data_IF_537281682056
#
_entry.id   IF_537281682056
#
_cell.length_a   1.000
_cell.length_b   1.000
_cell.length_c   1.000
_cell.angle_alpha   90.00
_cell.angle_beta   90.00
_cell.angle_gamma   90.00
#
_symmetry.space_group_name_H-M   'P 1'
#
loop_
_entity.id
_entity.type
_entity.pdbx_description
1 polymer ?
#
# COMPACT_ATOMS: atom_id res chain seq x y z
N UNK A 1 -31.21 -7.43 -7.69
CA UNK A 1 -30.97 -6.79 -9.27
C UNK A 1 -30.16 -5.78 -9.28
N UNK A 2 -28.93 -5.04 -10.17
CA UNK A 2 -28.23 -4.55 -10.51
C UNK A 2 -29.54 -3.23 -10.81
N UNK A 3 -29.39 -1.87 -10.32
CA UNK A 3 -29.81 -0.58 -10.31
C UNK A 3 -29.83 -0.44 -12.00
N UNK A 4 -28.64 -0.56 -12.44
CA UNK A 4 -28.17 -0.44 -13.67
C UNK A 4 -27.23 -1.72 -14.45
N UNK A 5 -27.20 -1.60 -15.61
CA UNK A 5 -26.58 -2.11 -16.05
C UNK A 5 -24.83 -1.96 -16.05
N UNK A 6 -24.34 -2.94 -15.85
CA UNK A 6 -22.72 -2.52 -16.81
C UNK A 6 -22.56 -2.10 -18.07
N UNK A 7 -21.55 -0.68 -18.13
CA UNK A 7 -21.59 -0.31 -19.28
C UNK A 7 -20.80 -1.61 -20.26
N UNK A 8 -21.27 -1.14 -21.92
CA UNK A 8 -20.86 -2.08 -22.90
C UNK A 8 -19.17 -1.75 -23.16
N UNK A 9 -18.55 -0.90 -22.56
CA UNK A 9 -17.44 -0.31 -22.61
C UNK A 9 -16.77 0.54 -23.94
N UNK A 10 -18.06 0.36 -24.50
CA UNK A 10 -17.87 1.34 -26.28
C UNK A 10 -17.21 2.52 -26.11
N UNK A 11 -16.57 3.28 -26.59
CA UNK A 11 -16.22 5.01 -26.47
C UNK A 11 -17.00 5.42 -27.81
N UNK A 12 -17.76 6.44 -27.30
CA UNK A 12 -18.32 7.54 -28.68
C UNK A 12 -17.67 7.52 -29.46
N UNK A 13 -17.99 7.67 -30.76
CA UNK A 13 -17.38 8.70 -31.53
C UNK A 13 -15.53 7.99 -32.04
N UNK A 14 -15.45 6.93 -31.53
CA UNK A 14 -14.35 6.23 -31.50
C UNK A 14 -13.00 5.96 -32.81
N UNK A 15 -14.25 5.46 -33.61
CA UNK A 15 -13.84 5.54 -35.07
C UNK A 15 -14.79 6.49 -36.23
N UNK A 16 -14.99 7.63 -35.50
CA UNK A 16 -14.91 8.97 -36.18
C UNK A 16 -13.82 9.07 -37.43
N UNK A 17 -14.62 9.86 -38.68
CA UNK A 17 -14.00 9.68 -39.60
C UNK A 17 -12.79 11.47 -39.33
N UNK A 18 -12.06 11.61 -39.74
CA UNK A 18 -10.76 12.97 -39.56
C UNK A 18 -12.15 14.05 -39.77
N UNK A 19 -13.01 14.13 -40.77
CA UNK A 19 -13.70 15.62 -40.40
C UNK A 19 -15.45 15.08 -39.80
N UNK A 20 -15.19 14.43 -38.85
CA UNK A 20 -16.70 14.34 -38.27
C UNK A 20 -16.04 14.27 -36.29
N UNK A 21 -15.03 14.56 -35.87
CA UNK A 21 -14.14 15.19 -34.50
C UNK A 21 -13.45 16.28 -34.54
N UNK A 22 -14.12 17.07 -34.17
CA UNK A 22 -13.08 18.23 -34.06
C UNK A 22 -12.89 18.81 -32.51
N UNK A 23 -11.99 19.50 -32.13
CA UNK A 23 -11.93 19.79 -30.97
C UNK A 23 -12.74 21.29 -30.26
N UNK A 24 -13.09 21.18 -29.33
CA UNK A 24 -14.15 22.21 -28.92
C UNK A 24 -13.20 23.39 -28.75
N UNK A 25 -13.76 24.34 -29.23
CA UNK A 25 -12.85 25.44 -29.05
C UNK A 25 -12.06 26.20 -27.76
N UNK A 26 -13.17 25.89 -26.77
CA UNK A 26 -12.57 27.07 -25.38
C UNK A 26 -13.90 26.18 -24.32
N UNK A 27 -12.87 24.75 -23.80
CA UNK A 27 -13.68 24.33 -23.04
C UNK A 27 -14.31 25.24 -21.26
N UNK A 28 -13.30 26.20 -21.32
CA UNK A 28 -13.58 27.57 -19.70
C UNK A 28 -14.67 27.93 -20.25
N UNK A 29 -14.84 28.95 -21.44
CA UNK A 29 -16.12 29.65 -21.87
C UNK A 29 -17.55 28.77 -22.60
N UNK A 30 -17.17 26.79 -22.92
CA UNK A 30 -18.20 26.49 -22.98
C UNK A 30 -18.83 27.00 -24.19
N UNK A 31 -20.59 26.55 -24.47
CA UNK A 31 -21.16 26.86 -25.09
C UNK A 31 -21.16 28.57 -25.81
N UNK A 32 -21.23 29.50 -24.74
CA UNK A 32 -20.80 30.29 -25.10
C UNK A 32 -19.97 30.87 -27.12
N UNK A 33 -18.79 30.56 -26.90
CA UNK A 33 -18.09 30.31 -28.03
C UNK A 33 -19.08 30.21 -29.50
N UNK A 34 -19.94 29.41 -29.36
CA UNK A 34 -20.79 29.39 -30.61
C UNK A 34 -21.70 30.53 -31.44
N UNK A 35 -21.56 31.80 -30.04
CA UNK A 35 -22.41 33.21 -30.65
C UNK A 35 -21.67 33.87 -31.17
N UNK A 36 -20.17 33.44 -31.61
CA UNK A 36 -18.80 34.26 -32.28
C UNK A 36 -18.29 33.39 -32.95
N UNK A 37 -18.24 32.22 -33.13
CA UNK A 37 -17.68 30.99 -34.42
C UNK A 37 -18.54 30.48 -35.10
N UNK A 38 -20.42 30.37 -34.99
CA UNK A 38 -21.16 30.01 -35.68
C UNK A 38 -22.36 29.99 -35.17
N UNK A 39 -22.90 31.43 -35.20
CA UNK A 39 -24.09 31.87 -34.87
C UNK A 39 -25.06 31.17 -33.74
N UNK A 40 -24.49 30.86 -32.81
CA UNK A 40 -25.24 30.04 -31.76
C UNK A 40 -25.84 29.22 -32.34
N UNK A 41 -24.87 28.02 -33.11
CA UNK A 41 -25.59 26.78 -33.55
C UNK A 41 -23.71 25.92 -33.20
N UNK A 42 -23.93 25.25 -32.66
CA UNK A 42 -22.56 24.21 -32.20
C UNK A 42 -22.63 23.24 -33.17
N UNK A 43 -21.88 22.72 -34.54
CA UNK A 43 -21.22 21.88 -34.97
C UNK A 43 -21.72 20.44 -34.12
N UNK A 44 -21.77 19.07 -35.52
CA UNK A 44 -22.24 17.86 -34.81
C UNK A 44 -20.35 17.20 -33.88
N UNK A 45 -19.66 18.10 -35.06
CA UNK A 45 -17.86 17.49 -34.56
C UNK A 45 -17.44 17.70 -33.44
N UNK A 46 -17.87 19.12 -32.63
CA UNK A 46 -17.56 19.55 -31.32
C UNK A 46 -19.13 18.79 -30.45
N UNK A 47 -19.72 18.35 -30.33
CA UNK A 47 -21.10 17.43 -29.75
C UNK A 47 -19.90 15.79 -29.84
N UNK A 48 -19.30 15.33 -30.87
CA UNK A 48 -18.51 14.15 -30.99
C UNK A 48 -17.31 14.49 -30.28
N UNK A 49 -16.52 15.09 -29.95
CA UNK A 49 -15.62 15.30 -29.42
C UNK A 49 -15.62 15.39 -27.78
N UNK A 50 -16.41 16.32 -27.40
CA UNK A 50 -17.33 16.23 -26.09
C UNK A 50 -17.66 14.88 -25.41
N UNK A 51 -18.60 14.58 -26.13
CA UNK A 51 -18.92 13.07 -25.80
C UNK A 51 -17.75 12.05 -25.47
N UNK A 52 -17.00 11.78 -26.75
CA UNK A 52 -16.04 11.32 -26.81
C UNK A 52 -15.18 11.34 -25.58
N UNK A 53 -14.65 12.74 -25.22
CA UNK A 53 -13.97 13.43 -23.86
C UNK A 53 -14.70 12.49 -23.05
N UNK A 54 -16.21 12.62 -22.66
CA UNK A 54 -17.01 12.16 -21.42
C UNK A 54 -16.73 10.65 -21.49
N UNK A 55 -17.06 10.01 -22.34
CA UNK A 55 -16.71 8.78 -22.65
C UNK A 55 -15.35 7.72 -22.12
N UNK A 56 -13.99 8.62 -22.74
CA UNK A 56 -12.94 8.30 -22.38
C UNK A 56 -12.64 8.33 -21.31
N UNK A 57 -13.32 9.59 -20.48
CA UNK A 57 -12.97 9.95 -18.66
C UNK A 57 -13.53 9.03 -17.81
N UNK A 58 -14.85 8.09 -18.42
CA UNK A 58 -16.18 7.04 -17.56
C UNK A 58 -14.95 5.90 -17.82
N UNK A 59 -14.44 5.46 -18.97
CA UNK A 59 -13.75 4.39 -19.07
C UNK A 59 -12.29 4.21 -18.36
N UNK A 60 -11.80 5.82 -18.05
CA UNK A 60 -10.45 5.53 -17.50
C UNK A 60 -10.74 5.43 -15.99
N UNK A 61 -11.85 5.76 -15.31
CA UNK A 61 -12.30 5.59 -14.26
C UNK A 61 -12.67 3.87 -14.05
N UNK A 62 -13.40 3.05 -14.85
CA UNK A 62 -14.03 2.20 -14.83
C UNK A 62 -12.99 0.93 -14.79
N UNK A 63 -11.30 1.90 -15.52
CA UNK A 63 -10.63 0.70 -15.45
C UNK A 63 -9.73 0.53 -14.21
N UNK A 64 -9.51 1.91 -13.80
CA UNK A 64 -8.45 2.03 -12.14
C UNK A 64 -9.42 2.53 -11.45
N UNK A 65 -10.84 2.53 -11.27
CA UNK A 65 -11.73 2.53 -9.83
C UNK A 65 -11.08 3.77 -9.47
N UNK A 66 -10.04 4.08 -9.12
CA UNK A 66 -9.89 5.42 -8.92
C UNK A 66 -8.40 6.20 -9.50
N UNK A 67 -8.68 7.17 -9.17
CA UNK A 67 -8.15 8.23 -10.40
C UNK A 67 -6.36 8.69 -10.16
N UNK A 68 -5.43 8.76 -10.64
CA UNK A 68 -4.13 8.89 -10.97
C UNK A 68 -4.08 10.26 -9.59
N UNK A 69 -2.93 10.51 -8.76
CA UNK A 69 -2.40 11.87 -8.13
C UNK A 69 -2.18 12.73 -9.52
N UNK A 70 -2.45 13.79 -9.15
CA UNK A 70 -1.78 15.01 -9.99
C UNK A 70 -1.76 16.09 -9.64
N UNK A 71 -0.78 17.13 -9.91
CA UNK A 71 -0.04 18.23 -9.21
C UNK A 71 -0.97 19.26 -9.72
N UNK A 72 -1.84 19.29 -10.45
CA UNK A 72 -2.78 20.62 -10.60
C UNK A 72 -4.03 20.16 -9.79
N UNK A 73 -4.50 19.27 -9.18
CA UNK A 73 -5.79 18.77 -8.73
C UNK A 73 -6.07 19.47 -7.24
N UNK A 74 -7.01 20.03 -6.96
CA UNK A 74 -6.73 20.58 -5.03
C UNK A 74 -7.60 18.31 -4.62
N UNK A 75 -7.15 18.43 -3.73
CA UNK A 75 -7.53 17.45 -2.97
C UNK A 75 -8.29 17.43 -1.61
N UNK A 76 -9.64 17.03 -1.45
CA UNK A 76 -9.93 17.11 -0.39
C UNK A 76 -10.03 16.22 0.95
N UNK A 77 -9.67 16.56 2.18
CA UNK A 77 -9.57 15.57 3.28
C UNK A 77 -10.62 14.25 2.92
N UNK A 78 -10.20 13.20 2.76
CA UNK A 78 -10.53 11.95 2.57
C UNK A 78 -10.45 11.73 1.11
N UNK A 79 -10.23 12.43 0.01
CA UNK A 79 -10.02 11.91 -1.05
C UNK A 79 -9.10 10.69 -1.48
N UNK A 80 -9.49 9.63 -2.35
CA UNK A 80 -8.61 8.57 -2.78
C UNK A 80 -7.93 9.19 -4.16
N UNK A 81 -6.63 8.96 -4.34
CA UNK A 81 -5.86 8.28 -5.54
C UNK A 81 -5.20 7.54 -5.86
N UNK A 82 -4.74 7.35 -6.96
CA UNK A 82 -3.38 5.92 -6.95
C UNK A 82 -2.00 6.78 -7.05
N UNK A 83 -0.70 6.06 -6.91
CA UNK A 83 0.69 6.75 -7.71
C UNK A 83 1.24 5.78 -7.12
N UNK A 84 2.29 5.44 -8.28
CA UNK A 84 3.51 4.69 -8.51
C UNK A 84 3.00 3.31 -7.69
N UNK A 85 1.49 3.01 -8.48
CA UNK A 85 0.95 1.51 -8.29
C UNK A 85 0.23 1.06 -7.11
N UNK A 86 0.22 2.30 -6.37
CA UNK A 86 -0.40 2.49 -4.67
C UNK A 86 -1.43 3.36 -4.35
N UNK A 87 -2.47 2.74 -3.44
CA UNK A 87 -3.65 3.61 -3.55
C UNK A 87 -3.36 4.39 -1.89
N UNK A 88 -3.77 5.80 -2.05
CA UNK A 88 -3.78 6.24 -0.80
C UNK A 88 -4.45 7.45 -0.59
N UNK A 89 -5.46 7.94 0.67
CA UNK A 89 -6.16 8.49 1.17
C UNK A 89 -5.63 9.68 1.63
N UNK A 90 -5.96 10.60 1.46
CA UNK A 90 -5.76 12.29 1.69
C UNK A 90 -5.89 12.24 3.49
N UNK A 91 -5.48 12.50 4.18
CA UNK A 91 -5.42 12.93 5.54
C UNK A 91 -6.21 14.52 5.89
N UNK A 92 -5.61 15.58 5.26
CA UNK A 92 -6.19 17.27 5.01
C UNK A 92 -6.20 17.49 3.59
N UNK A 93 -6.81 18.57 3.57
CA UNK A 93 -6.59 19.30 2.09
C UNK A 93 -5.56 19.37 1.74
N UNK A 94 -4.88 19.33 0.59
CA UNK A 94 -3.76 19.75 0.03
C UNK A 94 -3.66 19.31 -1.62
N UNK A 95 -2.58 20.04 -1.90
CA UNK A 95 -2.44 20.60 -3.37
C UNK A 95 -0.86 19.97 -3.98
N UNK A 96 -0.82 19.40 -5.35
CA UNK A 96 0.72 19.47 -5.25
C UNK A 96 1.42 18.58 -4.59
N UNK A 97 0.99 18.04 -3.54
CA UNK A 97 1.70 17.31 -2.61
C UNK A 97 1.96 15.51 -2.84
N UNK A 98 2.05 15.40 -3.65
CA UNK A 98 2.65 13.20 -4.15
C UNK A 98 2.32 12.61 -3.14
N UNK A 99 1.62 11.77 -2.69
CA UNK A 99 2.13 11.19 -1.94
C UNK A 99 3.18 9.92 -1.86
N UNK A 100 4.38 10.77 -1.08
CA UNK A 100 5.23 9.79 -1.40
C UNK A 100 5.44 8.44 0.56
N UNK A 101 6.46 7.50 -0.43
CA UNK A 101 6.38 5.84 0.57
C UNK A 101 6.07 6.48 2.05
N UNK A 102 5.76 5.87 2.72
CA UNK A 102 5.98 6.31 4.36
C UNK A 102 4.77 7.29 4.54
N UNK A 103 3.28 6.80 4.89
CA UNK A 103 2.23 8.00 5.36
C UNK A 103 2.99 9.38 5.31
N UNK A 104 2.57 9.97 4.93
CA UNK A 104 2.51 11.47 5.06
C UNK A 104 1.77 12.29 6.21
N UNK A 105 2.02 13.59 6.28
CA UNK A 105 0.68 14.13 7.63
C UNK A 105 -0.12 14.37 6.49
N UNK A 106 -0.25 14.13 5.13
CA UNK A 106 -1.46 14.73 4.19
C UNK A 106 -1.82 13.42 3.09
N UNK A 107 -0.89 12.07 3.69
CA UNK A 107 -1.53 10.68 2.43
C UNK A 107 -1.19 9.63 3.80
N UNK A 108 -2.42 8.93 3.54
CA UNK A 108 -2.04 7.62 4.00
C UNK A 108 -2.29 6.44 2.85
N UNK A 109 -1.79 5.68 3.26
CA UNK A 109 -1.70 4.20 2.37
C UNK A 109 -3.31 3.71 2.71
N UNK A 110 -3.73 3.29 2.21
CA UNK A 110 -4.82 3.00 2.20
C UNK A 110 -5.47 1.55 1.69
N UNK A 111 -4.73 0.74 0.71
CA UNK A 111 -4.75 -0.37 0.72
C UNK A 111 -3.18 -0.81 0.80
N UNK A 112 -2.73 -2.41 1.08
CA UNK A 112 -1.38 -2.95 1.29
C UNK A 112 -1.34 -4.14 0.98
N UNK A 113 -0.26 -4.80 0.08
CA UNK A 113 -0.25 -6.06 -0.88
C UNK A 113 0.32 -7.34 0.06
N UNK A 114 0.21 -8.25 0.18
CA UNK A 114 0.60 -9.43 0.34
C UNK A 114 2.08 -9.54 1.01
N UNK A 115 2.78 -8.98 -0.33
CA UNK A 115 4.06 -9.06 -0.06
C UNK A 115 4.65 -8.11 0.90
N UNK A 116 4.34 -6.75 0.76
CA UNK A 116 4.50 -5.76 1.89
C UNK A 116 4.10 -6.00 3.14
N UNK A 117 2.96 -7.09 3.68
CA UNK A 117 2.27 -7.74 4.51
C UNK A 117 3.79 -8.51 5.34
N UNK A 118 3.90 -9.58 4.14
CA UNK A 118 4.94 -10.60 4.56
C UNK A 118 6.33 -10.01 4.80
N UNK A 119 6.77 -9.07 4.53
CA UNK A 119 8.03 -8.36 4.48
C UNK A 119 7.82 -7.70 6.14
N UNK A 120 6.58 -7.19 6.37
CA UNK A 120 6.51 -6.30 7.63
C UNK A 120 6.67 -7.59 8.68
N UNK A 121 6.06 -8.57 8.60
CA UNK A 121 5.92 -9.82 9.63
C UNK A 121 7.45 -10.37 9.67
N UNK A 122 8.08 -10.70 8.61
CA UNK A 122 9.69 -10.76 8.63
C UNK A 122 10.53 -10.20 9.46
N UNK A 123 10.59 -8.99 9.43
CA UNK A 123 11.22 -7.46 9.94
C UNK A 123 10.82 -7.24 11.07
N UNK A 124 9.77 -7.03 11.47
CA UNK A 124 8.84 -6.48 12.51
C UNK A 124 9.42 -7.10 13.99
N UNK A 125 9.99 -6.49 15.08
CA UNK A 125 10.12 -7.15 16.31
C UNK A 125 10.48 -8.11 16.59
N UNK A 126 11.69 -8.87 15.80
CA UNK A 126 12.24 -10.02 15.71
C UNK A 126 13.78 -9.78 16.52
N UNK A 127 13.53 -10.59 17.71
CA UNK A 127 14.82 -10.75 18.57
C UNK A 127 15.59 -11.92 18.37
N UNK A 128 16.96 -12.03 18.05
CA UNK A 128 17.54 -13.42 18.41
C UNK A 128 18.33 -13.34 19.98
N UNK A 129 18.33 -12.26 20.48
CA UNK A 129 18.50 -12.42 21.95
C UNK A 129 18.39 -13.56 22.95
N UNK A 130 19.19 -14.00 23.49
CA UNK A 130 18.17 -15.26 24.27
C UNK A 130 18.49 -14.67 25.93
N UNK A 131 18.46 -13.41 26.45
CA UNK A 131 18.49 -12.67 28.13
C UNK A 131 17.68 -11.58 27.88
N UNK A 132 16.78 -11.20 26.59
CA UNK A 132 15.92 -9.87 26.24
C UNK A 132 14.73 -9.68 27.39
N UNK A 133 14.73 -9.04 28.03
CA UNK A 133 13.09 -8.57 28.86
C UNK A 133 12.43 -7.67 28.32
N UNK A 134 12.42 -7.46 26.64
CA UNK A 134 11.63 -6.46 25.78
C UNK A 134 10.71 -7.36 25.50
N UNK A 135 9.22 -6.78 25.80
CA UNK A 135 7.90 -7.35 25.68
C UNK A 135 7.24 -6.63 24.66
N UNK A 136 8.21 -6.40 23.75
CA UNK A 136 7.67 -5.88 22.49
C UNK A 136 8.65 -6.36 21.26
N UNK A 137 9.27 -7.24 21.29
CA UNK A 137 9.73 -8.30 20.84
C UNK A 137 9.78 -9.71 21.24
N UNK A 138 9.60 -10.27 19.83
CA UNK A 138 9.45 -11.88 19.74
C UNK A 138 10.58 -12.83 19.27
N UNK A 139 10.88 -13.83 20.02
CA UNK A 139 12.12 -14.60 19.74
C UNK A 139 12.29 -15.00 18.71
N UNK A 140 13.58 -15.54 18.20
CA UNK A 140 13.75 -16.09 16.73
C UNK A 140 13.64 -17.29 17.25
N UNK A 141 13.50 -18.21 16.22
CA UNK A 141 13.96 -19.94 16.28
C UNK A 141 15.54 -19.90 16.35
N UNK A 142 16.45 -19.26 15.90
CA UNK A 142 17.73 -18.97 16.67
C UNK A 142 17.59 -18.81 17.72
N UNK A 143 17.10 -17.79 18.21
CA UNK A 143 17.51 -17.46 19.71
C UNK A 143 16.77 -18.65 20.94
N UNK A 144 16.02 -19.43 20.28
CA UNK A 144 15.51 -20.51 20.90
C UNK A 144 15.94 -21.76 21.28
N UNK A 145 17.01 -21.87 20.29
CA UNK A 145 17.77 -22.99 19.38
C UNK A 145 19.24 -22.35 20.55
N UNK A 146 19.79 -21.47 20.27
CA UNK A 146 21.13 -20.95 20.95
C UNK A 146 20.93 -20.82 23.02
N UNK A 147 19.50 -20.62 23.17
CA UNK A 147 19.04 -20.89 24.50
C UNK A 147 19.08 -22.32 25.40
N UNK A 148 18.21 -23.26 23.99
CA UNK A 148 18.52 -24.33 24.25
C UNK A 148 20.14 -25.20 24.52
N UNK A 149 21.22 -24.59 23.55
CA UNK A 149 22.74 -25.21 23.40
C UNK A 149 23.32 -25.37 25.15
N UNK A 150 23.06 -23.43 25.15
CA UNK A 150 23.48 -22.99 26.53
C UNK A 150 23.11 -23.89 27.69
N UNK A 151 21.55 -24.36 27.66
CA UNK A 151 21.48 -25.12 28.50
C UNK A 151 21.94 -26.95 28.97
N UNK A 152 21.94 -27.15 27.53
CA UNK A 152 22.84 -28.26 27.27
C UNK A 152 24.23 -28.14 28.08
N UNK A 153 24.76 -27.01 27.56
CA UNK A 153 26.25 -27.08 28.20
C UNK A 153 26.55 -27.39 29.59
N UNK A 154 25.11 -26.37 30.34
CA UNK A 154 25.03 -26.36 31.66
C UNK A 154 24.74 -27.94 32.33
N UNK A 155 23.98 -28.37 31.55
CA UNK A 155 23.39 -29.72 32.04
C UNK A 155 25.04 -30.68 32.12
N UNK A 156 26.03 -30.64 31.56
CA UNK A 156 26.87 -31.40 31.35
C UNK A 156 28.33 -31.72 32.07
N UNK A 157 27.61 -30.22 33.24
CA UNK A 157 28.56 -30.07 34.51
C UNK A 157 28.17 -30.41 35.64
N UNK A 158 28.67 -30.89 36.80
CA UNK A 158 28.40 -30.81 37.71
C UNK A 158 27.49 -29.74 38.56
N UNK A 159 28.01 -28.71 38.27
CA UNK A 159 27.66 -27.08 38.57
C UNK A 159 26.83 -26.61 37.72
N UNK A 160 26.49 -27.11 36.78
CA UNK A 160 25.19 -26.79 35.50
C UNK A 160 23.91 -27.52 36.61
N UNK A 161 24.34 -28.77 36.90
CA UNK A 161 23.41 -29.58 37.63
C UNK A 161 22.52 -28.87 39.55
N UNK A 162 23.57 -28.23 39.63
CA UNK A 162 23.50 -26.73 40.92
C UNK A 162 24.33 -27.59 42.28
N UNK A 163 25.00 -29.02 41.46
CA UNK A 163 25.86 -29.95 42.47
C UNK A 163 27.03 -28.90 42.92
N UNK A 164 27.79 -28.28 43.63
CA UNK A 164 28.49 -26.98 43.80
C UNK A 164 29.20 -27.84 44.98
N UNK A 165 28.59 -28.59 46.06
CA UNK A 165 29.53 -28.96 47.50
C UNK A 165 29.66 -30.32 47.32
N UNK A 166 29.88 -31.34 46.74
CA UNK A 166 29.95 -32.84 46.19
C UNK A 166 31.19 -32.89 47.45
N UNK A 167 31.49 -33.31 48.55
CA UNK A 167 32.31 -33.24 49.12
C UNK A 167 32.95 -34.64 48.32
N UNK A 168 34.14 -34.68 47.82
CA UNK A 168 34.97 -35.73 47.46
C UNK A 168 35.56 -36.85 48.74
N UNK A 169 34.71 -36.90 50.04
CA UNK A 169 35.60 -38.04 50.72
C UNK A 169 36.32 -39.22 50.30
N UNK A 170 37.62 -38.92 50.10
CA UNK A 170 38.71 -39.96 49.73
C UNK A 170 37.97 -41.75 50.69
N UNK A 171 37.66 -42.77 49.91
CA UNK A 171 37.37 -43.81 50.26
C UNK A 171 39.18 -44.51 50.95
N UNK A 172 38.55 -44.17 52.44
CA UNK A 172 40.04 -44.75 53.73
C UNK A 172 39.66 -46.21 53.68
N UNK A 173 40.78 -46.88 54.27
CA UNK A 173 40.80 -48.75 54.19
C UNK A 173 39.87 -48.94 54.84
N UNK A 174 39.18 -48.37 55.83
CA UNK A 174 37.80 -48.22 56.52
C UNK A 174 36.46 -48.88 56.20
N UNK A 175 36.21 -47.98 55.26
CA UNK A 175 35.05 -48.22 54.36
C UNK A 175 34.86 -49.43 53.29
N UNK A 176 35.77 -50.51 53.40
CA UNK A 176 35.69 -51.60 52.94
C UNK A 176 34.93 -52.66 53.95
N UNK A 177 33.77 -53.02 54.16
CA UNK A 177 33.18 -53.85 54.44
C UNK A 177 31.94 -54.75 54.16
#
# INVERSE_FOLDING_TARGET
>A
MSIANKPDEQIFASQAKRNEIDNFPDMLRGWGITFEQTEGIPPMEWFNFLFKRIDENLLYHLQRGLPEWSATLDYPKGAYVQHQGKTYRALMQNKNSPPNTADTDKWKRWAIDLDEINEFIRTNQKSSATDSESEDTVATSKAVNQLNELKADKATTLAGYGITDFAQRALTASDNL
#
